data_IF_071322374676
#
_entry.id   IF_071322374676
#
_cell.length_a   1.000
_cell.length_b   1.000
_cell.length_c   1.000
_cell.angle_alpha   90.00
_cell.angle_beta   90.00
_cell.angle_gamma   90.00
#
_symmetry.space_group_name_H-M   'P 1'
#
loop_
_entity.id
_entity.type
_entity.pdbx_description
1 polymer ?
#
# COMPACT_ATOMS: atom_id res chain seq x y z
N UNK A 1 -27.97 -3.95 34.71
CA UNK A 1 -27.52 -5.20 33.92
C UNK A 1 -26.88 -4.48 32.63
N UNK A 2 -25.43 -3.98 32.63
CA UNK A 2 -24.95 -3.49 31.26
C UNK A 2 -23.66 -4.65 31.37
N UNK A 3 -22.96 -4.54 30.76
CA UNK A 3 -20.97 -4.50 31.08
C UNK A 3 -21.18 -6.82 30.70
N UNK A 4 -21.74 -7.20 29.83
CA UNK A 4 -21.24 -8.56 29.26
C UNK A 4 -20.90 -7.78 27.67
N UNK A 5 -21.95 -7.64 26.97
CA UNK A 5 -22.17 -7.31 25.66
C UNK A 5 -20.48 -6.53 24.82
N UNK A 6 -21.15 -5.25 25.97
CA UNK A 6 -19.58 -4.03 25.57
C UNK A 6 -18.17 -4.73 25.97
N UNK A 7 -18.02 -5.74 26.88
CA UNK A 7 -16.83 -5.93 27.63
C UNK A 7 -16.32 -7.18 26.25
N UNK A 8 -16.77 -7.92 26.03
CA UNK A 8 -16.72 -8.82 24.54
C UNK A 8 -16.34 -7.93 23.22
N UNK A 9 -17.25 -6.85 23.23
CA UNK A 9 -16.88 -5.92 21.76
C UNK A 9 -15.50 -5.34 22.16
N UNK A 10 -15.32 -4.62 23.18
CA UNK A 10 -13.94 -4.32 23.96
C UNK A 10 -12.75 -5.38 23.04
N UNK A 11 -12.99 -6.46 24.06
CA UNK A 11 -12.09 -7.01 23.53
C UNK A 11 -11.59 -7.84 22.28
N UNK A 12 -12.90 -7.87 21.39
CA UNK A 12 -12.68 -8.19 20.09
C UNK A 12 -12.00 -6.95 19.21
N UNK A 13 -12.23 -5.63 19.63
CA UNK A 13 -11.80 -4.46 19.19
C UNK A 13 -10.09 -4.25 19.28
N UNK A 14 -9.86 -5.17 20.20
CA UNK A 14 -8.65 -5.27 20.92
C UNK A 14 -7.78 -6.41 20.03
N UNK A 15 -8.09 -7.57 20.11
CA UNK A 15 -7.70 -8.43 19.34
C UNK A 15 -7.50 -8.34 17.28
N UNK A 16 -8.52 -7.45 16.74
CA UNK A 16 -8.54 -6.81 15.75
C UNK A 16 -7.47 -6.00 15.67
N UNK A 17 -7.43 -4.92 16.35
CA UNK A 17 -6.14 -3.88 16.39
C UNK A 17 -5.05 -4.39 16.42
N UNK A 18 -4.40 -5.47 17.68
CA UNK A 18 -3.55 -6.49 17.76
C UNK A 18 -3.08 -7.04 16.85
N UNK A 19 -3.74 -8.08 16.10
CA UNK A 19 -3.60 -8.86 14.58
C UNK A 19 -3.15 -7.70 13.30
N UNK A 20 -3.94 -6.62 13.26
CA UNK A 20 -3.95 -5.26 12.50
C UNK A 20 -2.59 -4.92 12.23
N UNK A 21 -2.00 -4.60 13.78
CA UNK A 21 -0.57 -4.09 13.67
C UNK A 21 0.50 -5.40 13.58
N UNK A 22 0.39 -6.26 14.11
CA UNK A 22 0.96 -7.64 13.04
C UNK A 22 1.21 -7.87 11.79
N UNK A 23 -0.13 -7.77 11.24
CA UNK A 23 -0.15 -7.43 9.40
C UNK A 23 0.94 -6.65 9.31
N UNK A 24 0.74 -5.13 9.42
CA UNK A 24 1.71 -4.25 9.05
C UNK A 24 2.72 -4.34 9.41
N UNK A 25 3.38 -4.76 10.23
CA UNK A 25 4.48 -5.55 11.07
C UNK A 25 5.04 -6.50 9.57
N UNK A 26 4.60 -7.72 9.09
CA UNK A 26 4.93 -8.59 8.47
C UNK A 26 4.86 -8.45 7.18
N UNK A 27 3.95 -6.85 6.49
CA UNK A 27 3.50 -6.45 5.44
C UNK A 27 5.52 -5.60 4.98
N UNK A 28 5.70 -5.04 6.41
CA UNK A 28 7.24 -4.11 6.20
C UNK A 28 8.01 -4.94 6.12
N UNK A 29 8.02 -6.03 6.74
CA UNK A 29 9.34 -7.12 6.64
C UNK A 29 9.72 -7.77 5.34
N UNK A 30 8.11 -7.90 4.78
CA UNK A 30 8.15 -8.73 3.54
C UNK A 30 8.62 -7.89 2.66
N UNK A 31 8.09 -6.29 2.37
CA UNK A 31 9.03 -5.40 1.90
C UNK A 31 9.99 -5.17 1.77
N UNK A 32 10.58 -5.05 2.74
CA UNK A 32 12.19 -5.28 2.83
C UNK A 32 12.51 -6.21 1.92
N UNK A 33 12.50 -7.80 2.47
CA UNK A 33 12.73 -8.77 1.68
C UNK A 33 12.64 -8.34 0.11
N UNK A 34 11.63 -8.18 -0.35
CA UNK A 34 10.93 -7.90 -1.90
C UNK A 34 11.87 -7.11 -2.31
N UNK A 35 12.92 -5.63 -1.50
CA UNK A 35 13.62 -4.91 -2.08
C UNK A 35 15.04 -5.30 -2.41
N UNK A 36 15.72 -6.07 -0.90
CA UNK A 36 16.60 -6.89 -1.25
C UNK A 36 16.68 -7.47 -2.09
N UNK A 37 15.76 -8.92 -2.45
CA UNK A 37 15.52 -9.68 -3.79
C UNK A 37 15.94 -8.96 -5.01
N UNK A 38 15.00 -7.61 -5.22
CA UNK A 38 15.30 -6.50 -6.55
C UNK A 38 16.57 -6.08 -6.51
N UNK A 39 17.37 -6.04 -5.64
CA UNK A 39 18.44 -5.37 -5.91
C UNK A 39 19.64 -6.66 -6.02
N UNK A 40 19.24 -7.79 -5.72
CA UNK A 40 20.20 -8.98 -5.95
C UNK A 40 20.08 -9.11 -7.04
N UNK A 41 18.59 -9.28 -7.60
CA UNK A 41 18.22 -9.51 -9.23
C UNK A 41 19.06 -8.62 -10.30
N UNK A 42 19.72 -7.07 -9.79
CA UNK A 42 20.07 -6.33 -10.50
C UNK A 42 21.55 -6.03 -10.87
N UNK A 43 21.67 -6.48 -9.52
CA UNK A 43 23.03 -6.39 -9.26
C UNK A 43 23.58 -7.86 -10.18
N UNK A 44 22.74 -9.05 -10.26
CA UNK A 44 23.03 -10.31 -11.37
C UNK A 44 22.83 -9.83 -12.15
N UNK A 45 21.92 -8.59 -13.13
CA UNK A 45 21.94 -8.39 -14.25
C UNK A 45 23.05 -7.50 -14.96
N UNK A 46 23.51 -6.87 -13.80
CA UNK A 46 24.85 -5.91 -14.20
C UNK A 46 25.82 -6.68 -14.25
N UNK A 47 26.07 -7.97 -13.09
CA UNK A 47 27.57 -8.91 -13.07
C UNK A 47 27.27 -9.53 -14.98
N UNK A 48 26.26 -10.23 -15.37
CA UNK A 48 26.20 -10.81 -16.54
C UNK A 48 26.51 -9.94 -17.68
N UNK A 49 26.22 -8.94 -17.26
CA UNK A 49 26.45 -7.49 -18.64
C UNK A 49 27.98 -7.13 -18.97
N UNK A 50 28.55 -6.91 -17.71
CA UNK A 50 29.95 -6.91 -16.92
C UNK A 50 31.07 -7.90 -17.75
N UNK A 51 30.15 -9.46 -17.63
CA UNK A 51 31.23 -9.94 -17.75
C UNK A 51 31.37 -10.30 -19.23
N UNK A 52 29.99 -10.14 -20.24
CA UNK A 52 29.60 -10.21 -21.79
C UNK A 52 30.04 -9.36 -22.19
N UNK A 53 31.06 -7.67 -22.09
CA UNK A 53 31.34 -6.77 -22.48
C UNK A 53 32.22 -6.97 -22.50
N UNK A 54 33.47 -7.15 -23.62
CA UNK A 54 34.63 -6.82 -23.56
C UNK A 54 35.15 -5.75 -23.34
N UNK A 55 34.83 -4.24 -22.88
CA UNK A 55 35.12 -3.17 -23.50
C UNK A 55 35.46 -2.74 -21.75
N UNK A 56 34.92 -3.62 -20.87
CA UNK A 56 34.97 -3.59 -19.11
C UNK A 56 36.46 -3.90 -18.72
N UNK A 57 36.78 -3.02 -18.38
CA UNK A 57 38.52 -3.53 -17.32
C UNK A 57 38.33 -4.46 -16.48
N UNK A 58 39.29 -4.83 -15.99
CA UNK A 58 39.19 -5.79 -15.06
C UNK A 58 38.70 -5.61 -13.69
N UNK A 59 39.21 -4.20 -13.28
CA UNK A 59 38.61 -3.72 -12.36
C UNK A 59 36.84 -3.46 -11.98
N UNK A 60 36.50 -3.06 -13.27
CA UNK A 60 34.95 -2.58 -13.42
C UNK A 60 33.95 -4.05 -12.94
N UNK A 61 34.35 -5.40 -13.63
CA UNK A 61 34.18 -6.48 -13.93
C UNK A 61 34.04 -6.59 -12.23
N UNK A 62 35.40 -6.64 -11.37
CA UNK A 62 35.22 -6.70 -10.66
C UNK A 62 34.63 -5.99 -9.26
N UNK A 63 34.71 -4.97 -9.51
CA UNK A 63 33.51 -3.64 -8.95
C UNK A 63 31.76 -4.64 -9.09
N UNK A 64 31.45 -4.59 -10.66
CA UNK A 64 29.89 -5.43 -10.80
C UNK A 64 29.70 -6.79 -9.62
N UNK A 65 30.99 -7.41 -9.76
CA UNK A 65 31.15 -8.63 -8.69
C UNK A 65 30.89 -8.47 -6.96
N UNK A 66 31.73 -7.21 -6.70
CA UNK A 66 31.36 -7.25 -5.08
C UNK A 66 30.45 -6.33 -5.04
N UNK A 67 29.59 -5.60 -5.86
CA UNK A 67 28.02 -5.06 -5.55
C UNK A 67 27.16 -6.28 -5.43
N UNK A 68 27.56 -7.58 -6.42
CA UNK A 68 26.35 -8.70 -6.53
C UNK A 68 26.58 -9.32 -5.28
N UNK A 69 28.00 -9.36 -4.69
CA UNK A 69 27.97 -10.31 -3.53
C UNK A 69 27.27 -9.64 -2.12
N UNK A 70 27.79 -8.02 -2.36
CA UNK A 70 27.41 -7.52 -1.34
C UNK A 70 25.32 -7.62 -0.84
N UNK A 71 25.06 -7.55 -2.41
CA UNK A 71 23.64 -7.41 -2.41
C UNK A 71 23.02 -9.04 -2.21
N UNK A 72 23.76 -10.10 -1.91
CA UNK A 72 23.98 -11.60 -1.63
C UNK A 72 23.81 -11.77 -0.48
N UNK A 73 25.08 -11.02 0.58
CA UNK A 73 24.91 -11.04 1.70
C UNK A 73 24.17 -10.10 2.58
N UNK A 74 23.48 -9.21 2.04
CA UNK A 74 22.27 -8.43 2.89
C UNK A 74 20.84 -8.79 2.67
N UNK A 75 20.99 -9.60 1.41
CA UNK A 75 19.82 -10.40 1.05
C UNK A 75 19.88 -11.65 2.60
N UNK A 76 20.65 -12.21 2.76
CA UNK A 76 21.01 -13.41 3.73
C UNK A 76 20.38 -13.10 4.89
N UNK A 77 21.01 -11.89 5.20
CA UNK A 77 20.94 -10.88 6.83
C UNK A 77 19.86 -10.80 7.43
N UNK A 78 19.46 -9.96 5.83
CA UNK A 78 17.45 -9.90 5.86
C UNK A 78 16.35 -10.95 6.12
N UNK A 79 16.57 -12.34 5.67
CA UNK A 79 16.53 -13.10 5.95
C UNK A 79 16.49 -14.07 6.84
N UNK A 80 17.76 -13.94 7.77
CA UNK A 80 17.72 -14.09 8.96
C UNK A 80 17.37 -13.50 10.65
N UNK A 81 16.58 -12.76 9.78
CA UNK A 81 15.86 -11.44 10.57
C UNK A 81 16.82 -10.21 11.05
N UNK A 82 17.76 -9.90 10.60
CA UNK A 82 18.45 -8.88 10.67
C UNK A 82 18.15 -7.71 10.19
N UNK A 83 18.31 -6.47 10.86
CA UNK A 83 17.36 -5.62 10.23
C UNK A 83 18.63 -4.81 9.12
N UNK A 84 17.66 -4.34 8.39
CA UNK A 84 18.54 -3.74 6.76
C UNK A 84 19.08 -2.63 7.24
N UNK A 85 20.96 -2.80 6.68
CA UNK A 85 21.56 -1.69 7.15
C UNK A 85 20.54 -0.56 6.07
N UNK A 86 20.49 0.71 6.71
CA UNK A 86 20.36 1.31 5.84
C UNK A 86 21.45 2.12 4.51
N UNK A 87 21.32 1.58 3.40
CA UNK A 87 21.89 2.06 2.42
C UNK A 87 21.74 3.39 2.14
N UNK A 88 21.85 3.83 2.07
CA UNK A 88 21.51 5.71 1.57
C UNK A 88 20.36 5.47 0.40
N UNK A 89 19.47 5.62 0.79
CA UNK A 89 18.28 5.78 0.27
C UNK A 89 18.20 6.58 -0.86
N UNK A 90 18.71 6.32 -2.11
CA UNK A 90 17.69 7.19 -3.41
C UNK A 90 16.51 6.67 -3.22
N UNK A 91 15.57 8.09 -2.72
CA UNK A 91 13.99 8.02 -2.63
C UNK A 91 14.08 7.96 -3.78
N UNK A 92 13.39 6.79 -4.41
CA UNK A 92 12.48 6.82 -5.31
C UNK A 92 11.52 7.09 -4.92
N UNK A 93 10.92 8.27 -4.80
CA UNK A 93 9.61 8.24 -4.86
C UNK A 93 8.70 7.33 -5.60
N UNK A 94 8.03 7.07 -5.27
CA UNK A 94 6.80 6.03 -5.66
C UNK A 94 5.72 6.82 -6.13
N UNK A 95 5.44 7.23 -7.32
CA UNK A 95 4.30 8.11 -7.09
C UNK A 95 2.87 7.50 -6.55
N UNK A 96 2.66 7.87 -5.74
CA UNK A 96 0.97 8.26 -4.97
C UNK A 96 0.00 8.26 -6.20
N UNK A 97 0.00 7.52 -6.77
CA UNK A 97 -1.38 7.02 -7.80
C UNK A 97 -2.68 7.08 -6.74
N UNK A 98 -2.82 8.44 -6.06
CA UNK A 98 -4.54 9.02 -4.98
C UNK A 98 -5.09 9.17 -6.84
N UNK A 99 -5.68 7.84 -7.14
CA UNK A 99 -6.76 7.69 -8.12
C UNK A 99 -8.19 8.91 -8.00
N UNK A 100 -7.78 9.74 -9.02
CA UNK A 100 -9.34 10.72 -9.01
C UNK A 100 -10.77 10.56 -8.26
N UNK A 101 -11.39 10.90 -8.09
CA UNK A 101 -12.72 11.50 -8.29
C UNK A 101 -13.43 12.01 -7.03
N UNK A 102 -13.89 13.60 -7.04
CA UNK A 102 -14.56 14.35 -6.67
C UNK A 102 -14.33 15.87 -7.03
N UNK A 103 -15.32 16.30 -8.11
CA UNK A 103 -16.02 17.60 -8.25
C UNK A 103 -17.63 17.69 -8.20
N UNK A 104 -17.69 17.74 -6.42
CA UNK A 104 -18.96 18.47 -5.95
C UNK A 104 -19.05 20.20 -6.12
N UNK A 105 -19.14 20.78 -7.20
CA UNK A 105 -19.11 22.00 -6.89
C UNK A 105 -20.87 22.52 -7.55
N UNK A 106 -21.98 22.31 -7.09
CA UNK A 106 -22.90 23.19 -7.08
C UNK A 106 -23.42 23.72 -5.72
N UNK A 107 -23.77 25.14 -6.41
CA UNK A 107 -23.84 26.37 -5.36
C UNK A 107 -25.29 26.61 -5.23
N UNK A 108 -26.07 26.44 -3.79
CA UNK A 108 -26.88 26.59 -3.65
C UNK A 108 -26.85 28.58 -3.37
N UNK A 109 -27.47 29.24 -4.13
CA UNK A 109 -27.92 30.63 -4.26
C UNK A 109 -29.46 30.42 -4.55
N UNK A 110 -29.49 31.15 -2.89
CA UNK A 110 -31.22 31.31 -2.71
C UNK A 110 -32.37 31.63 -3.55
N UNK A 111 -33.61 31.60 -2.42
CA UNK A 111 -34.68 32.36 -2.80
C UNK A 111 -36.05 31.98 -3.39
N UNK A 112 -37.40 32.09 -2.97
CA UNK A 112 -39.08 32.58 -3.20
C UNK A 112 -39.60 31.34 -3.47
N UNK A 113 -40.58 31.34 -3.13
CA UNK A 113 -41.66 31.08 -3.29
C UNK A 113 -42.31 31.82 -3.70
N UNK A 114 -43.37 31.75 -4.72
CA UNK A 114 -45.00 31.58 -4.15
C UNK A 114 -46.09 30.85 -5.10
N UNK A 115 -46.63 30.11 -3.85
CA UNK A 115 -48.38 30.12 -3.63
C UNK A 115 -48.58 29.84 -5.55
N UNK A 116 -50.24 29.43 -5.29
CA UNK A 116 -51.33 29.41 -6.00
C UNK A 116 -51.09 27.69 -7.21
N UNK A 117 -51.90 26.79 -7.16
CA UNK A 117 -53.71 25.99 -6.65
C UNK A 117 -53.89 25.21 -7.59
N UNK A 118 -54.95 24.57 -6.56
CA UNK A 118 -56.03 23.54 -7.13
C UNK A 118 -56.02 22.44 -8.86
N UNK A 119 -56.26 21.35 -8.11
CA UNK A 119 -56.89 20.61 -8.20
C UNK A 119 -56.75 18.71 -8.63
N UNK A 120 -57.63 18.50 -7.69
CA UNK A 120 -58.39 17.18 -7.07
C UNK A 120 -57.95 15.75 -7.16
N UNK A 121 -58.23 15.83 -5.65
CA UNK A 121 -58.25 14.17 -5.48
C UNK A 121 -59.37 13.65 -6.18
N UNK A 122 -60.15 12.17 -6.23
CA UNK A 122 -60.18 11.30 -5.27
C UNK A 122 -59.49 9.87 -6.12
N UNK A 123 -59.77 8.98 -4.74
CA UNK A 123 -60.43 7.76 -4.38
C UNK A 123 -59.97 6.26 -6.06
N UNK A 124 -59.59 4.97 -5.19
CA UNK A 124 -60.30 3.48 -4.99
C UNK A 124 -58.82 2.85 -4.54
N UNK A 125 -59.76 2.20 -3.31
CA UNK A 125 -58.73 1.31 -2.74
C UNK A 125 -59.73 0.12 -3.64
N UNK A 126 -58.84 -1.32 -3.84
CA UNK A 126 -58.92 -2.41 -3.67
C UNK A 126 -58.01 -3.76 -3.95
N UNK A 127 -58.34 -3.93 -2.50
CA UNK A 127 -57.72 -5.60 -2.28
C UNK A 127 -58.27 -6.98 -3.08
N UNK A 128 -57.25 -7.69 -3.29
CA UNK A 128 -57.41 -8.85 -4.06
C UNK A 128 -56.97 -9.96 -3.46
N UNK A 129 -57.71 -11.01 -3.54
CA UNK A 129 -57.23 -12.45 -2.77
C UNK A 129 -56.75 -13.14 -3.74
#
# INVERSE_FOLDING_TARGET
MVHSKDKELEVALELFNAELEKQKSKEKELAVVRKAEKQKAEAVKALKEAEKNPNLSKEEKEAAKATWLKADDDLKRILAGEEPQAEEETATEEPSSEDTEEPQAEEETATEEPSSEDTEEPQAEEETA
#
